data_IF_372985127303
#
_entry.id   IF_372985127303
#
_cell.length_a   1.000
_cell.length_b   1.000
_cell.length_c   1.000
_cell.angle_alpha   90.00
_cell.angle_beta   90.00
_cell.angle_gamma   90.00
#
_symmetry.space_group_name_H-M   'P 1'
#
loop_
_entity.id
_entity.type
_entity.pdbx_description
1 polymer ?
#
# COMPACT_ATOMS: atom_id res chain seq x y z
N UNK A 1 11.13 -17.79 9.93
CA UNK A 1 12.04 -17.18 8.65
C UNK A 1 11.52 -15.76 9.58
N UNK A 2 12.32 -14.88 9.47
CA UNK A 2 11.88 -13.22 10.56
C UNK A 2 10.15 -12.52 10.43
N UNK A 3 9.98 -13.16 8.69
CA UNK A 3 8.86 -12.86 8.46
C UNK A 3 7.67 -13.46 8.48
N UNK A 4 7.84 -14.80 9.33
CA UNK A 4 6.82 -15.64 9.95
C UNK A 4 6.16 -15.92 11.39
N UNK A 5 7.38 -14.67 11.97
CA UNK A 5 7.06 -14.65 13.52
C UNK A 5 5.51 -13.89 13.48
N UNK A 6 5.24 -14.30 15.07
CA UNK A 6 4.25 -13.63 15.73
C UNK A 6 4.58 -12.16 16.07
N UNK A 7 5.72 -11.73 16.64
CA UNK A 7 6.07 -9.94 16.30
C UNK A 7 6.13 -9.53 15.05
N UNK A 8 6.21 -10.29 14.06
CA UNK A 8 6.73 -9.31 12.95
C UNK A 8 4.79 -8.82 12.13
N UNK A 9 4.19 -9.80 12.46
CA UNK A 9 2.71 -9.70 12.24
C UNK A 9 1.49 -8.41 12.75
N UNK A 10 2.42 -8.74 14.67
CA UNK A 10 1.62 -7.33 15.05
C UNK A 10 2.33 -6.40 14.97
N UNK A 11 4.17 -5.88 15.06
CA UNK A 11 4.04 -4.91 14.17
C UNK A 11 3.47 -4.53 13.34
N UNK A 12 2.84 -5.48 12.05
CA UNK A 12 2.30 -4.60 10.90
C UNK A 12 1.11 -4.78 10.71
N UNK A 13 0.42 -5.33 11.72
CA UNK A 13 -1.08 -4.79 12.41
C UNK A 13 -1.11 -3.71 12.89
N UNK A 14 -0.25 -2.66 13.69
CA UNK A 14 0.36 -1.94 14.22
C UNK A 14 0.49 -0.54 13.32
N UNK A 15 1.48 -0.80 12.56
CA UNK A 15 1.64 0.06 10.94
C UNK A 15 -0.10 0.12 10.21
N UNK A 16 -0.42 -0.80 10.29
CA UNK A 16 -1.72 -1.18 9.05
C UNK A 16 -2.44 0.11 9.65
N UNK A 17 -2.94 -0.37 10.82
CA UNK A 17 -3.79 0.75 11.85
C UNK A 17 -3.84 2.19 11.56
N UNK A 18 -2.12 2.27 11.84
CA UNK A 18 -2.00 3.88 11.83
C UNK A 18 -2.24 4.20 10.60
N UNK A 19 -1.87 3.58 9.62
CA UNK A 19 -1.69 4.01 8.14
C UNK A 19 -3.14 3.85 7.80
N UNK A 20 -3.91 3.62 8.06
CA UNK A 20 -5.76 3.25 7.87
C UNK A 20 -5.90 4.63 8.46
N UNK A 21 -5.51 4.63 10.28
CA UNK A 21 -5.76 6.08 10.45
C UNK A 21 -5.76 7.59 10.08
N UNK A 22 -4.11 7.29 9.53
CA UNK A 22 -3.68 8.63 9.05
C UNK A 22 -4.14 8.85 7.85
N UNK A 23 -4.29 8.15 6.71
CA UNK A 23 -5.41 8.20 5.68
C UNK A 23 -6.49 8.73 5.66
N UNK A 24 -7.55 8.12 6.67
CA UNK A 24 -8.62 8.68 7.11
C UNK A 24 -8.55 10.27 7.06
N UNK A 25 -7.71 10.70 8.34
CA UNK A 25 -7.95 11.79 8.78
C UNK A 25 -6.88 13.13 7.45
N UNK A 26 -6.13 12.06 6.87
CA UNK A 26 -5.78 13.09 5.30
C UNK A 26 -6.89 13.26 4.34
N UNK A 27 -7.65 12.11 4.17
CA UNK A 27 -9.02 12.03 3.23
C UNK A 27 -9.93 13.08 3.93
N UNK A 28 -9.92 13.22 4.97
CA UNK A 28 -11.11 14.01 5.90
C UNK A 28 -10.40 15.62 5.90
N UNK A 29 -9.60 16.05 6.23
CA UNK A 29 -8.41 17.03 5.70
C UNK A 29 -8.80 17.56 4.21
N UNK A 30 -8.32 16.75 3.12
CA UNK A 30 -8.28 17.06 1.71
C UNK A 30 -9.92 17.22 1.22
N UNK A 31 -11.21 17.10 1.99
CA UNK A 31 -12.71 16.96 1.75
C UNK A 31 -13.09 15.41 0.71
N UNK A 32 -12.28 14.52 0.49
CA UNK A 32 -12.19 13.89 -0.44
C UNK A 32 -13.32 12.83 -0.02
N UNK A 33 -14.52 12.51 -1.16
CA UNK A 33 -15.31 11.83 -0.93
C UNK A 33 -15.25 10.31 -1.35
N UNK A 34 -15.06 10.11 -0.30
CA UNK A 34 -14.46 7.85 -0.38
C UNK A 34 -15.75 7.19 -0.14
N UNK A 35 -16.08 7.06 -1.60
CA UNK A 35 -17.26 5.72 -1.26
C UNK A 35 -16.46 4.43 -1.22
N UNK A 36 -17.21 3.42 -1.15
CA UNK A 36 -16.86 1.99 -0.62
C UNK A 36 -15.90 1.46 -1.84
N UNK A 37 -16.02 2.14 -2.90
CA UNK A 37 -15.11 1.52 -4.32
C UNK A 37 -13.61 2.29 -3.99
N UNK A 38 -13.74 3.65 -3.48
CA UNK A 38 -12.25 4.15 -3.12
C UNK A 38 -11.66 4.00 -2.63
N UNK A 39 -12.33 3.13 -1.56
CA UNK A 39 -11.23 2.91 -0.04
C UNK A 39 -10.97 1.06 -0.29
N UNK A 40 -11.61 0.80 -1.21
CA UNK A 40 -11.06 -0.67 -1.94
C UNK A 40 -10.33 -0.27 -2.57
N UNK A 41 -9.79 0.99 -3.55
CA UNK A 41 -9.08 0.97 -4.33
C UNK A 41 -7.48 1.50 -3.31
N UNK A 42 -8.06 2.00 -2.35
CA UNK A 42 -6.65 2.56 -1.57
C UNK A 42 -6.02 1.05 -0.51
N UNK A 43 -7.13 0.33 -0.10
CA UNK A 43 -6.27 -0.90 0.39
C UNK A 43 -5.58 -1.89 -0.40
N UNK A 44 -6.52 -1.73 -1.68
CA UNK A 44 -5.42 -2.68 -2.96
C UNK A 44 -4.40 -2.15 -3.33
N UNK A 45 -3.95 -0.76 -3.31
CA UNK A 45 -2.98 -0.19 -3.55
C UNK A 45 -2.04 -0.32 -2.06
N UNK A 46 -2.19 -0.15 -0.78
CA UNK A 46 -1.52 -0.28 -0.04
C UNK A 46 -1.22 -1.55 0.43
N UNK A 47 -2.25 -2.83 -0.53
CA UNK A 47 -1.40 -4.07 -0.56
C UNK A 47 -0.37 -4.67 -1.25
N UNK A 48 -0.40 -4.20 -2.63
CA UNK A 48 0.50 -3.86 -3.60
C UNK A 48 1.58 -3.60 -3.45
N UNK A 49 1.72 -1.96 -2.28
CA UNK A 49 3.02 -1.41 -1.63
C UNK A 49 4.08 -2.25 -0.45
N UNK A 50 3.06 -3.06 -0.01
CA UNK A 50 3.26 -4.25 0.96
C UNK A 50 3.81 -5.48 0.34
N UNK A 51 3.06 -6.27 -0.13
CA UNK A 51 3.79 -7.13 -1.36
C UNK A 51 5.09 -7.16 -1.84
N UNK A 52 5.45 -5.67 -1.93
CA UNK A 52 6.35 -5.61 -2.87
C UNK A 52 8.01 -5.89 -1.63
N UNK A 53 7.82 -5.40 -0.43
CA UNK A 53 8.72 -5.71 0.73
C UNK A 53 8.74 -6.99 1.26
N UNK A 54 7.41 -7.74 1.15
CA UNK A 54 7.48 -8.75 1.19
C UNK A 54 7.89 -9.96 0.84
N UNK A 55 7.63 -10.14 -0.65
CA UNK A 55 8.37 -10.42 -1.47
C UNK A 55 9.79 -10.26 -1.89
N UNK A 56 10.71 -9.47 -1.32
CA UNK A 56 11.96 -9.00 -1.56
C UNK A 56 12.74 -9.42 -0.22
N UNK A 57 11.86 -9.42 0.74
CA UNK A 57 11.93 -10.02 2.37
C UNK A 57 12.63 -11.60 2.06
N UNK A 58 11.07 -12.25 1.86
CA UNK A 58 11.35 -13.53 1.41
C UNK A 58 12.34 -13.99 0.48
N UNK A 59 12.49 -13.51 -0.59
CA UNK A 59 13.55 -13.91 -1.55
C UNK A 59 15.54 -13.52 -1.42
N UNK A 60 15.36 -12.69 -0.16
CA UNK A 60 16.49 -12.88 0.15
C UNK A 60 16.64 -13.70 1.44
N UNK A 61 15.64 -13.72 1.90
CA UNK A 61 16.02 -15.22 2.93
C UNK A 61 15.89 -16.35 2.86
N UNK A 62 15.36 -16.33 1.06
CA UNK A 62 15.83 -17.80 -0.09
C UNK A 62 17.17 -17.80 -0.83
N UNK A 63 18.09 -16.64 -0.39
CA UNK A 63 18.91 -16.72 -0.94
C UNK A 63 19.01 -16.22 -2.97
N UNK A 64 17.63 -15.66 -2.86
CA UNK A 64 17.82 -15.04 -3.90
C UNK A 64 17.51 -13.42 -4.30
N UNK A 65 18.52 -13.17 -3.49
CA UNK A 65 18.48 -11.57 -3.53
C UNK A 65 18.29 -10.80 -4.80
N UNK A 66 18.77 -10.87 -5.80
CA UNK A 66 18.51 -10.60 -7.36
C UNK A 66 17.15 -10.43 -7.60
N UNK A 67 16.61 -11.31 -7.41
CA UNK A 67 15.21 -11.75 -7.92
C UNK A 67 14.41 -10.93 -6.72
N UNK A 68 14.69 -10.83 -5.04
CA UNK A 68 14.36 -10.30 -4.13
C UNK A 68 14.03 -8.59 -4.69
N UNK A 69 15.23 -7.75 -5.34
CA UNK A 69 15.48 -6.59 -5.44
C UNK A 69 14.29 -6.28 -6.90
N UNK A 70 14.46 -7.19 -7.76
CA UNK A 70 13.74 -6.98 -9.21
C UNK A 70 12.06 -6.84 -9.01
N UNK A 71 11.46 -7.84 -8.42
CA UNK A 71 10.50 -7.92 -7.75
C UNK A 71 10.11 -6.57 -6.78
N UNK A 72 10.84 -6.18 -5.95
CA UNK A 72 10.37 -5.17 -4.91
C UNK A 72 10.34 -3.70 -5.87
N UNK A 73 11.66 -3.58 -6.56
CA UNK A 73 11.06 -2.36 -7.70
C UNK A 73 10.26 -2.26 -9.06
N UNK A 74 9.80 -3.37 -9.02
CA UNK A 74 9.04 -3.41 -10.09
C UNK A 74 7.45 -3.13 -9.21
N UNK A 75 7.36 -3.91 -8.23
CA UNK A 75 5.87 -3.20 -7.75
C UNK A 75 5.97 -2.36 -6.43
N UNK A 76 7.04 -1.34 -6.48
CA UNK A 76 6.79 -0.59 -5.87
C UNK A 76 6.95 0.78 -7.31
N UNK A 77 7.28 0.56 -8.24
CA UNK A 77 7.13 1.43 -9.52
C UNK A 77 5.57 1.15 -9.88
N UNK A 78 4.68 -0.13 -10.00
CA UNK A 78 3.69 -0.11 -10.21
C UNK A 78 2.70 0.90 -9.19
N UNK A 79 3.09 0.51 -7.58
CA UNK A 79 2.35 1.28 -6.78
C UNK A 79 2.64 2.38 -6.91
N UNK A 80 3.86 3.32 -7.45
CA UNK A 80 3.58 4.70 -7.19
C UNK A 80 3.11 5.01 -8.90
N UNK A 81 2.86 4.76 -9.83
CA UNK A 81 1.74 5.03 -10.98
C UNK A 81 0.62 4.62 -10.30
N UNK A 82 -0.19 3.30 -9.57
CA UNK A 82 -1.51 3.63 -9.07
C UNK A 82 -1.41 4.52 -8.15
N UNK A 83 -0.35 4.88 -6.88
CA UNK A 83 -0.71 5.91 -6.07
C UNK A 83 -1.00 7.38 -6.66
N UNK A 84 0.15 7.73 -7.62
CA UNK A 84 -0.19 8.95 -8.79
C UNK A 84 -1.80 8.81 -9.21
N UNK A 85 -2.21 7.72 -9.99
CA UNK A 85 -3.30 7.36 -10.67
C UNK A 85 -4.41 7.61 -9.52
N UNK A 86 -4.35 7.08 -8.28
CA UNK A 86 -5.69 7.18 -6.62
C UNK A 86 -5.44 8.33 -6.76
N UNK A 87 -4.41 9.41 -6.45
CA UNK A 87 -4.41 10.56 -6.02
C UNK A 87 -5.19 11.37 -6.87
N UNK A 88 -5.13 11.61 -8.47
CA UNK A 88 -5.73 12.25 -8.76
C UNK A 88 -7.61 12.04 -9.32
N UNK A 89 -7.28 10.39 -9.10
CA UNK A 89 -8.90 10.28 -8.74
C UNK A 89 -9.36 10.77 -7.74
N UNK A 90 -9.12 10.45 -6.48
CA UNK A 90 -9.92 11.37 -5.13
C UNK A 90 -9.48 12.50 -4.88
N UNK A 91 -8.60 13.20 -5.38
CA UNK A 91 -8.92 14.50 -6.21
C UNK A 91 -10.04 15.22 -6.92
N UNK A 92 -10.22 14.23 -7.51
CA UNK A 92 -11.25 14.58 -8.66
C UNK A 92 -12.83 15.17 -8.35
N UNK A 93 -12.88 16.23 -8.58
CA UNK A 93 -14.10 16.55 -8.03
C UNK A 93 -15.15 16.27 -8.89
N UNK A 94 -16.41 15.68 -8.25
CA UNK A 94 -17.33 15.07 -9.21
C UNK A 94 -18.06 15.44 -10.32
N UNK A 95 -18.26 15.57 -11.44
CA UNK A 95 -18.73 16.32 -12.57
C UNK A 95 -20.30 16.62 -11.97
N UNK A 96 -20.03 17.92 -11.66
CA UNK A 96 -21.60 18.45 -11.38
C UNK A 96 -22.22 18.24 -13.00
N UNK A 97 -23.09 17.01 -12.79
CA UNK A 97 -24.59 17.00 -13.35
C UNK A 97 -25.20 18.10 -13.46
#
# INVERSE_FOLDING_TARGET
MFFEGNVFWFLMGMIAILVGVGFKTFAEDRKWELNWWKWLLAIVWYFIFNMSFLAWGTLIGEYEASAGWKLALLGLFVSLILGVGLWRLLSAKPKTA
#
